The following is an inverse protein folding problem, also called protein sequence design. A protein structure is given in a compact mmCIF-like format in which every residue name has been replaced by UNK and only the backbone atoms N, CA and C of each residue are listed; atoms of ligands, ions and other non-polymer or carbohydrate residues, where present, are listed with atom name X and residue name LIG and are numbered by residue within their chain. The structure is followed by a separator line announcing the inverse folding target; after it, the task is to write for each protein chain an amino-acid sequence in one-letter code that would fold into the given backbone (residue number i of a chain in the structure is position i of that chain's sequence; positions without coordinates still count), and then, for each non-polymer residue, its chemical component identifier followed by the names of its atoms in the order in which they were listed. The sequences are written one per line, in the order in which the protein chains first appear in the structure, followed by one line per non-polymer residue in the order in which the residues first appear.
data_IF_521418281584
#
_entry.id   IF_521418281584
#
_cell.length_a   1.000
_cell.length_b   1.000
_cell.length_c   1.000
_cell.angle_alpha   90.00
_cell.angle_beta   90.00
_cell.angle_gamma   90.00
#
_symmetry.space_group_name_H-M   'P 1'
#
loop_
_entity.id
_entity.type
_entity.pdbx_description
1 polymer ?
#
# COMPACT_ATOMS: atom_id res chain seq x y z
N UNK A 1 21.41 -19.29 -12.53
CA UNK A 1 20.37 -18.55 -12.17
C UNK A 1 19.36 -19.39 -11.91
N UNK A 2 18.98 -20.12 -10.16
CA UNK A 2 17.90 -20.42 -10.45
C UNK A 2 16.91 -19.21 -8.96
N UNK A 3 16.18 -18.64 -9.45
CA UNK A 3 15.75 -18.00 -8.54
C UNK A 3 14.59 -19.00 -8.46
N UNK A 4 14.39 -19.83 -7.62
CA UNK A 4 13.60 -20.90 -6.89
C UNK A 4 13.48 -20.34 -5.24
N UNK A 5 13.04 -19.00 -5.04
CA UNK A 5 11.50 -19.08 -4.26
C UNK A 5 10.64 -19.74 -4.19
N UNK A 6 10.40 -21.10 -4.51
CA UNK A 6 9.43 -22.02 -4.59
C UNK A 6 9.37 -22.19 -3.43
N UNK A 7 7.93 -21.79 -3.02
CA UNK A 7 7.45 -21.77 -2.02
C UNK A 7 6.43 -23.21 -1.60
N UNK A 8 7.07 -24.19 -1.79
CA UNK A 8 5.71 -24.92 -2.97
C UNK A 8 5.70 -26.07 -1.41
N UNK A 9 6.14 -25.63 -0.26
CA UNK A 9 5.77 -26.09 1.01
C UNK A 9 5.34 -25.46 2.00
N UNK A 10 5.31 -23.93 1.77
CA UNK A 10 4.42 -23.16 2.38
C UNK A 10 3.34 -23.19 2.68
N UNK A 11 2.63 -23.68 3.65
CA UNK A 11 1.57 -23.78 4.38
C UNK A 11 0.87 -22.33 4.24
N UNK A 12 -0.22 -22.36 3.64
CA UNK A 12 -0.93 -20.87 3.51
C UNK A 12 -1.30 -20.15 4.85
N UNK A 13 -1.04 -18.96 4.58
CA UNK A 13 -1.00 -18.09 6.38
C UNK A 13 -2.23 -17.96 6.55
N UNK A 14 -2.40 -18.18 7.46
CA UNK A 14 -3.85 -17.84 8.13
C UNK A 14 -4.12 -16.51 8.45
N UNK A 15 -4.28 -15.41 7.91
CA UNK A 15 -4.72 -14.55 8.44
C UNK A 15 -5.84 -14.25 9.01
N UNK A 16 -6.03 -13.56 10.09
CA UNK A 16 -6.82 -13.51 11.19
C UNK A 16 -7.79 -12.04 10.92
N UNK A 17 -8.35 -11.88 9.70
CA UNK A 17 -9.18 -10.78 8.71
C UNK A 17 -10.85 -10.82 9.86
N UNK A 18 -10.80 -10.92 10.99
CA UNK A 18 -11.54 -10.63 12.01
C UNK A 18 -12.14 -9.28 12.38
N UNK A 19 -13.05 -9.15 13.06
CA UNK A 19 -13.58 -7.91 14.00
C UNK A 19 -12.57 -7.21 14.58
N UNK A 20 -11.99 -8.15 15.30
CA UNK A 20 -10.87 -7.79 16.06
C UNK A 20 -9.58 -7.45 15.62
N UNK A 21 -9.38 -7.20 14.70
CA UNK A 21 -7.79 -7.34 13.60
C UNK A 21 -8.71 -5.99 12.96
N UNK A 22 -9.50 -5.48 13.02
CA UNK A 22 -10.15 -4.06 12.38
C UNK A 22 -9.29 -3.03 13.00
N UNK A 23 -8.52 -2.18 12.06
CA UNK A 23 -7.62 -0.93 12.70
C UNK A 23 -8.60 0.24 13.19
N UNK A 24 -8.30 0.82 14.31
CA UNK A 24 -9.23 1.68 14.82
C UNK A 24 -9.37 2.61 14.07
N UNK A 25 -10.19 3.77 13.96
CA UNK A 25 -11.31 4.64 13.07
C UNK A 25 -9.97 5.68 12.75
N UNK A 26 -9.36 5.89 12.08
CA UNK A 26 -8.64 6.92 11.51
C UNK A 26 -8.71 8.35 11.05
N UNK A 27 -8.70 9.33 11.68
CA UNK A 27 -9.16 10.66 11.61
C UNK A 27 -8.27 11.31 10.66
N UNK A 28 -8.43 11.02 9.64
CA UNK A 28 -7.58 11.29 8.11
C UNK A 28 -8.25 12.09 8.04
N UNK A 29 -9.33 13.03 8.24
CA UNK A 29 -9.86 14.53 7.58
C UNK A 29 -8.63 15.48 7.56
N UNK A 30 -8.49 15.42 9.66
CA UNK A 30 -7.67 16.36 9.97
C UNK A 30 -6.08 16.20 10.21
N UNK A 31 -5.66 15.03 9.34
CA UNK A 31 -4.29 14.64 9.02
C UNK A 31 -3.68 15.63 8.17
N UNK A 32 -2.73 15.94 9.04
CA UNK A 32 -1.90 17.20 7.91
C UNK A 32 -1.47 16.64 6.57
N UNK A 33 -2.21 16.94 5.48
CA UNK A 33 -1.72 16.10 4.04
C UNK A 33 -0.17 16.98 3.78
N UNK A 34 0.35 15.84 3.18
CA UNK A 34 1.68 16.38 2.36
C UNK A 34 1.04 17.03 1.09
N UNK A 35 2.01 17.36 0.62
CA UNK A 35 1.95 17.78 -1.02
C UNK A 35 1.51 16.75 -1.53
N UNK A 36 2.17 15.79 -1.45
CA UNK A 36 2.38 14.52 -2.52
C UNK A 36 1.08 13.50 -1.81
N UNK A 37 0.00 13.69 -1.04
CA UNK A 37 -1.36 13.60 -0.61
C UNK A 37 -2.10 13.55 -1.94
N UNK A 38 -2.11 14.60 -2.35
CA UNK A 38 -2.79 15.12 -3.70
C UNK A 38 -1.91 15.28 -5.09
N UNK A 39 -1.77 13.59 -5.42
CA UNK A 39 -1.89 13.69 -6.62
C UNK A 39 -2.09 14.47 -7.79
N UNK A 40 -1.16 14.88 -8.57
CA UNK A 40 -1.65 16.45 -9.96
C UNK A 40 -3.01 15.46 -10.10
N UNK A 41 -3.86 16.88 -10.31
CA UNK A 41 -5.01 16.24 -10.93
C UNK A 41 -5.66 16.25 -12.38
N UNK A 42 -4.25 16.53 -13.24
CA UNK A 42 -4.13 16.01 -14.62
C UNK A 42 -3.00 15.00 -14.88
N UNK A 43 -2.74 14.02 -15.85
CA UNK A 43 -2.27 13.18 -16.27
C UNK A 43 -0.76 13.91 -16.43
N UNK A 44 0.34 13.64 -15.69
CA UNK A 44 1.61 14.19 -15.99
C UNK A 44 2.09 15.15 -15.03
N UNK A 45 1.18 15.67 -14.08
CA UNK A 45 1.26 15.96 -12.62
C UNK A 45 2.13 15.51 -11.58
N UNK A 46 3.01 16.08 -11.44
CA UNK A 46 3.91 14.99 -10.47
C UNK A 46 4.95 13.55 -10.95
N UNK A 47 4.64 13.43 -12.14
CA UNK A 47 5.57 12.32 -12.79
C UNK A 47 7.03 13.32 -12.66
N UNK A 48 8.27 12.61 -12.62
CA UNK A 48 9.43 12.98 -13.00
C UNK A 48 9.70 13.04 -14.32
N UNK A 49 10.03 13.73 -14.76
CA UNK A 49 11.02 13.84 -16.58
C UNK A 49 11.87 12.50 -17.13
N UNK A 50 11.15 11.39 -17.60
CA UNK A 50 11.92 10.54 -17.88
C UNK A 50 12.75 10.63 -19.21
N UNK A 51 13.29 11.64 -19.46
CA UNK A 51 14.83 11.96 -20.72
C UNK A 51 15.16 10.88 -21.38
#
# INVERSE_FOLDING_TARGET
MSDTNQASDAQPAEHSDNEKSKLPERDDDARKQGPNDNPGKKDGEGEPDVG
#
